data_IF_570586695273
#
_entry.id   IF_570586695273
#
_cell.length_a   1.000
_cell.length_b   1.000
_cell.length_c   1.000
_cell.angle_alpha   90.00
_cell.angle_beta   90.00
_cell.angle_gamma   90.00
#
_symmetry.space_group_name_H-M   'P 1'
#
loop_
_entity.id
_entity.type
_entity.pdbx_description
1 polymer ?
#
# COMPACT_ATOMS: atom_id res chain seq x y z
N UNK A 1 -15.45 -16.49 -19.51
CA UNK A 1 -15.17 -16.86 -17.93
C UNK A 1 -13.74 -17.54 -18.62
N UNK A 2 -13.37 -18.20 -19.61
CA UNK A 2 -11.78 -18.29 -19.79
C UNK A 2 -10.84 -17.26 -19.23
N UNK A 3 -10.92 -16.06 -20.37
CA UNK A 3 -9.67 -14.89 -19.61
C UNK A 3 -9.68 -14.35 -18.47
N UNK A 4 -11.04 -14.21 -17.70
CA UNK A 4 -10.72 -14.24 -16.16
C UNK A 4 -9.90 -15.64 -15.46
N UNK A 5 -10.17 -17.04 -16.16
CA UNK A 5 -9.21 -17.81 -15.30
C UNK A 5 -8.15 -17.70 -15.91
N UNK A 6 -7.66 -17.29 -17.29
CA UNK A 6 -5.92 -17.33 -17.01
C UNK A 6 -5.52 -16.28 -16.24
N UNK A 7 -5.90 -14.88 -16.73
CA UNK A 7 -5.53 -13.85 -15.87
C UNK A 7 -4.95 -13.98 -13.94
N UNK A 8 -6.07 -15.06 -13.34
CA UNK A 8 -6.00 -15.68 -12.20
C UNK A 8 -4.60 -16.27 -11.93
N UNK A 9 -4.68 -17.35 -13.10
CA UNK A 9 -3.47 -17.82 -12.94
C UNK A 9 -2.00 -17.09 -13.30
N UNK A 10 -1.98 -16.23 -14.03
CA UNK A 10 -0.65 -15.58 -14.31
C UNK A 10 -0.77 -14.36 -13.14
N UNK A 11 -1.42 -13.96 -12.32
CA UNK A 11 -0.78 -13.52 -10.68
C UNK A 11 -0.53 -14.67 -9.87
N UNK A 12 -0.75 -15.78 -9.86
CA UNK A 12 0.18 -17.09 -8.90
C UNK A 12 1.78 -17.21 -9.95
N UNK A 13 1.68 -17.07 -10.88
CA UNK A 13 3.02 -17.69 -11.58
C UNK A 13 3.52 -16.59 -10.62
N UNK A 14 3.83 -15.39 -11.11
CA UNK A 14 3.68 -14.00 -10.20
C UNK A 14 4.50 -14.16 -9.16
N UNK A 15 3.74 -14.24 -8.38
CA UNK A 15 3.80 -14.87 -6.96
C UNK A 15 4.77 -15.57 -6.62
N UNK A 16 4.22 -16.69 -7.44
CA UNK A 16 5.63 -18.00 -7.30
C UNK A 16 6.88 -17.65 -7.57
N UNK A 17 7.32 -16.77 -8.61
CA UNK A 17 8.37 -16.57 -9.34
C UNK A 17 9.36 -15.27 -8.25
N UNK A 18 7.81 -14.06 -7.65
CA UNK A 18 8.76 -13.89 -6.69
C UNK A 18 9.34 -14.23 -4.93
N UNK A 19 8.56 -14.79 -4.70
CA UNK A 19 8.55 -16.00 -3.51
C UNK A 19 10.18 -16.98 -4.00
N UNK A 20 10.16 -17.26 -4.71
CA UNK A 20 11.72 -17.82 -5.01
C UNK A 20 12.83 -16.92 -5.46
N UNK A 21 12.52 -15.57 -6.30
CA UNK A 21 13.49 -14.70 -5.89
C UNK A 21 13.95 -14.39 -4.76
N UNK A 22 12.91 -13.84 -3.41
CA UNK A 22 12.99 -13.59 -2.56
C UNK A 22 13.86 -14.26 -1.37
N UNK A 23 13.30 -15.62 -1.59
CA UNK A 23 14.21 -16.61 -0.90
C UNK A 23 15.56 -16.69 -1.66
N UNK A 24 15.47 -16.87 -3.02
CA UNK A 24 17.33 -16.95 -3.18
C UNK A 24 18.00 -16.31 -2.98
N UNK A 25 17.43 -14.76 -2.81
CA UNK A 25 18.12 -13.40 -2.25
C UNK A 25 18.15 -13.49 -0.68
N UNK A 26 17.54 -13.97 0.19
CA UNK A 26 17.56 -13.83 1.28
C UNK A 26 18.62 -14.95 1.83
N UNK A 27 19.01 -16.34 1.05
CA UNK A 27 19.50 -17.14 1.32
C UNK A 27 21.36 -16.66 0.80
N UNK A 28 21.42 -15.89 -0.23
CA UNK A 28 22.62 -15.56 -0.87
C UNK A 28 23.09 -14.50 0.15
N UNK A 29 22.34 -13.64 0.95
CA UNK A 29 22.70 -12.81 1.39
C UNK A 29 22.80 -12.55 3.13
N UNK A 30 22.80 -13.77 3.12
CA UNK A 30 22.29 -14.43 4.98
C UNK A 30 21.22 -13.51 5.64
N UNK A 31 20.21 -12.83 4.93
CA UNK A 31 19.49 -12.03 5.70
C UNK A 31 18.82 -12.71 6.93
N UNK A 32 18.20 -11.63 7.69
CA UNK A 32 17.25 -12.15 8.95
C UNK A 32 16.08 -12.78 8.53
N UNK A 33 15.76 -13.62 8.84
CA UNK A 33 13.92 -14.09 8.76
C UNK A 33 13.33 -13.21 9.15
N UNK A 34 13.18 -12.50 10.04
CA UNK A 34 12.39 -11.38 10.91
C UNK A 34 12.14 -10.30 9.79
N UNK A 35 13.26 -10.30 9.02
CA UNK A 35 12.95 -8.74 7.98
C UNK A 35 12.55 -9.17 6.39
N UNK A 36 12.39 -10.73 6.30
CA UNK A 36 12.07 -10.78 4.88
C UNK A 36 10.45 -11.85 4.73
N UNK A 37 10.40 -12.09 6.41
CA UNK A 37 8.90 -12.77 6.65
C UNK A 37 7.88 -12.09 6.14
N UNK A 38 7.50 -10.28 6.60
CA UNK A 38 6.60 -9.40 5.97
C UNK A 38 6.97 -9.45 4.52
N UNK A 39 7.74 -9.17 3.83
CA UNK A 39 8.15 -9.07 2.06
C UNK A 39 6.94 -10.30 1.75
N UNK A 40 7.19 -11.80 2.15
CA UNK A 40 6.64 -12.95 1.42
C UNK A 40 4.80 -12.50 1.98
N UNK A 41 4.74 -11.92 2.74
CA UNK A 41 3.22 -11.67 3.60
C UNK A 41 2.40 -10.71 2.43
N UNK A 42 3.56 -9.49 2.26
CA UNK A 42 2.72 -8.77 1.61
C UNK A 42 2.92 -8.84 -0.28
N UNK A 43 3.53 -9.78 -0.37
CA UNK A 43 3.06 -10.36 -1.81
C UNK A 43 1.57 -11.09 -1.93
N UNK A 44 1.01 -11.64 -1.00
CA UNK A 44 -0.76 -12.25 -0.66
C UNK A 44 -1.40 -10.47 -0.27
N UNK A 45 -0.62 -9.73 0.32
CA UNK A 45 -1.69 -8.51 0.75
C UNK A 45 -2.07 -7.76 0.18
N UNK A 46 -1.10 -7.48 -1.24
CA UNK A 46 -0.94 -6.50 -2.69
C UNK A 46 -1.91 -7.48 -3.51
N UNK A 47 -2.00 -8.69 -3.71
CA UNK A 47 -2.64 -9.50 -4.73
C UNK A 47 -4.23 -8.95 -4.58
N UNK A 48 -4.41 -9.39 -2.75
CA UNK A 48 -6.01 -9.12 -2.34
C UNK A 48 -6.62 -7.55 -2.56
N UNK A 49 -5.41 -6.62 -2.46
CA UNK A 49 -5.90 -5.89 -2.42
C UNK A 49 -6.11 -5.00 -3.36
N UNK A 50 -5.19 -5.28 -4.42
CA UNK A 50 -5.69 -5.06 -5.57
C UNK A 50 -7.09 -5.76 -6.48
N UNK A 51 -7.40 -6.94 -6.04
CA UNK A 51 -8.97 -7.48 -6.15
C UNK A 51 -9.60 -6.36 -5.25
N UNK A 52 -9.58 -5.79 -4.23
CA UNK A 52 -10.04 -5.10 -3.76
C UNK A 52 -11.20 -6.43 -2.76
N UNK A 53 -9.95 -7.13 -2.17
CA UNK A 53 -10.69 -8.24 -1.39
C UNK A 53 -10.77 -7.50 -0.17
N UNK A 54 -11.81 -7.78 0.90
CA UNK A 54 -11.33 -7.11 2.64
C UNK A 54 -10.49 -7.66 3.35
N UNK A 55 -10.14 -8.76 3.31
CA UNK A 55 -9.18 -9.71 3.83
C UNK A 55 -7.68 -9.25 3.67
N UNK A 56 -7.06 -8.33 2.76
CA UNK A 56 -6.39 -7.56 2.55
C UNK A 56 -5.81 -6.73 3.68
N UNK A 57 -7.05 -6.30 4.44
CA UNK A 57 -6.53 -5.16 5.38
C UNK A 57 -6.20 -5.74 6.98
N UNK A 58 -7.15 -7.03 7.20
CA UNK A 58 -6.85 -8.16 8.19
C UNK A 58 -4.86 -8.15 7.91
N UNK A 59 -4.59 -9.26 7.05
CA UNK A 59 -3.71 -9.60 7.09
C UNK A 59 -2.67 -8.58 6.65
N UNK A 60 -2.59 -7.29 6.19
CA UNK A 60 -1.88 -6.32 5.79
C UNK A 60 -1.87 -5.45 7.73
N UNK A 61 -2.92 -5.59 8.42
CA UNK A 61 -2.63 -5.10 9.64
C UNK A 61 -2.04 -5.95 10.15
N UNK A 62 -1.80 -7.34 10.56
CA UNK A 62 -1.12 -8.06 11.07
C UNK A 62 0.19 -7.75 10.66
N UNK A 63 0.66 -7.72 9.15
CA UNK A 63 1.81 -7.85 8.59
C UNK A 63 2.47 -6.33 8.77
N UNK A 64 1.75 -5.22 9.17
CA UNK A 64 2.51 -4.06 9.54
C UNK A 64 3.10 -4.39 10.64
N UNK A 65 2.88 -4.85 12.29
CA UNK A 65 3.38 -5.67 13.18
C UNK A 65 4.88 -5.95 12.63
N UNK A 66 4.65 -6.81 11.87
CA UNK A 66 6.05 -7.41 11.22
C UNK A 66 7.15 -6.29 10.64
N UNK A 67 6.53 -5.64 9.89
CA UNK A 67 7.34 -4.33 9.43
C UNK A 67 7.77 -3.86 10.52
N UNK A 68 7.60 -3.65 11.28
CA UNK A 68 7.58 -2.28 12.43
C UNK A 68 8.91 -3.32 13.10
N UNK A 69 9.15 -4.43 13.16
CA UNK A 69 10.43 -4.81 13.85
C UNK A 69 11.68 -4.31 12.81
N UNK A 70 11.05 -5.22 11.66
CA UNK A 70 12.09 -4.68 10.58
C UNK A 70 12.72 -3.41 10.20
N UNK A 71 11.85 -2.17 10.63
CA UNK A 71 12.21 -0.76 10.38
C UNK A 71 13.07 -0.49 11.63
N UNK A 72 12.86 -1.51 12.40
CA UNK A 72 13.44 -0.47 13.55
C UNK A 72 14.93 -0.66 13.53
N UNK A 73 15.18 -2.33 12.90
CA UNK A 73 16.56 -2.18 12.56
C UNK A 73 17.39 -1.72 11.24
N UNK A 74 16.40 -1.32 10.28
CA UNK A 74 16.94 -0.37 9.31
C UNK A 74 17.24 0.83 9.42
N UNK A 75 16.72 1.14 11.09
CA UNK A 75 16.29 3.14 10.99
C UNK A 75 15.70 4.02 9.99
N UNK A 76 14.68 2.97 9.59
CA UNK A 76 13.80 4.07 8.88
C UNK A 76 12.43 3.87 9.77
N UNK A 77 12.48 5.17 10.69
CA UNK A 77 11.67 5.56 11.90
C UNK A 77 10.58 6.38 11.13
N UNK A 78 10.22 6.84 10.21
CA UNK A 78 8.84 7.13 9.70
C UNK A 78 8.19 5.92 9.14
N UNK A 79 8.98 5.40 8.69
CA UNK A 79 8.45 3.62 8.04
C UNK A 79 7.47 3.42 9.19
N UNK A 80 8.48 3.08 10.54
CA UNK A 80 7.76 2.13 11.60
C UNK A 80 6.96 3.08 12.29
N UNK A 81 6.59 4.46 12.31
CA UNK A 81 5.79 5.26 12.90
C UNK A 81 4.44 4.73 11.72
N UNK A 82 4.50 4.55 10.75
CA UNK A 82 3.82 4.41 9.77
C UNK A 82 2.69 2.96 10.13
N UNK A 83 3.71 1.89 10.11
CA UNK A 83 3.73 0.91 10.44
C UNK A 83 2.47 0.75 11.67
N UNK A 84 3.23 1.11 12.80
CA UNK A 84 2.10 0.69 14.19
C UNK A 84 1.26 1.84 14.53
N UNK A 85 1.69 2.89 14.17
CA UNK A 85 0.08 4.51 14.31
C UNK A 85 -0.54 4.10 13.32
N UNK A 86 -0.35 3.85 11.99
CA UNK A 86 -0.98 4.54 11.05
C UNK A 86 -1.69 2.99 10.49
N UNK A 87 -0.77 2.47 9.69
CA UNK A 87 -0.93 1.13 8.85
C UNK A 87 -2.07 0.16 10.05
N UNK A 88 -1.26 -0.49 11.09
CA UNK A 88 -2.17 -1.34 11.61
C UNK A 88 -3.50 -0.77 12.16
N UNK A 89 -3.35 0.14 13.10
CA UNK A 89 -4.84 0.98 13.54
C UNK A 89 -6.07 1.03 12.48
N UNK A 90 -5.29 1.66 11.18
CA UNK A 90 -6.64 2.31 10.38
C UNK A 90 -7.11 1.16 9.34
N UNK A 91 -6.03 0.06 9.00
CA UNK A 91 -6.21 -1.49 8.64
C UNK A 91 -7.73 -2.45 9.21
N UNK A 92 -7.03 -2.10 10.43
CA UNK A 92 -8.25 -3.08 11.38
C UNK A 92 -9.37 -2.32 10.96
N UNK A 93 -9.41 -1.18 11.53
CA UNK A 93 -10.99 -0.18 11.11
C UNK A 93 -11.94 -0.47 9.84
N UNK A 94 -10.62 -0.29 8.56
CA UNK A 94 -11.29 -0.97 7.46
C UNK A 94 -11.54 -2.00 7.28
N UNK A 95 -11.01 -2.78 7.51
CA UNK A 95 -11.43 -4.39 7.84
C UNK A 95 -12.85 -4.19 8.43
N UNK A 96 -13.30 -3.76 9.12
CA UNK A 96 -14.40 -4.10 10.33
C UNK A 96 -15.70 -3.19 9.40
N UNK A 97 -14.73 -2.02 8.80
CA UNK A 97 -15.91 -1.10 8.18
C UNK A 97 -16.36 -1.65 6.61
N UNK A 98 -15.47 -2.50 5.94
CA UNK A 98 -15.92 -3.44 4.74
C UNK A 98 -16.47 -4.62 4.82
N UNK A 99 -16.25 -5.47 5.81
CA UNK A 99 -16.89 -6.19 6.47
C UNK A 99 -18.54 -5.93 7.13
N UNK A 100 -18.38 -4.78 7.76
CA UNK A 100 -19.94 -4.51 7.89
C UNK A 100 -20.94 -4.04 6.34
N UNK A 101 -20.50 -3.36 5.72
CA UNK A 101 -20.65 -3.06 4.28
C UNK A 101 -21.27 -4.42 3.35
N UNK A 102 -20.70 -5.30 3.67
CA UNK A 102 -20.91 -6.55 3.35
C UNK A 102 -22.36 -6.71 2.53
N UNK A 103 -23.06 -7.05 1.59
CA UNK A 103 -24.41 -6.95 1.48
C UNK A 103 -25.42 -5.50 0.74
N UNK A 104 -24.63 -4.82 1.47
CA UNK A 104 -25.38 -3.14 0.94
C UNK A 104 -24.54 -2.74 -0.20
N UNK A 105 -24.85 -2.30 -1.25
CA UNK A 105 -23.53 -2.20 -2.71
C UNK A 105 -22.50 -1.83 -1.99
N UNK A 106 -21.51 -2.70 -2.91
CA UNK A 106 -19.92 -2.60 -2.32
C UNK A 106 -19.79 -1.05 -2.59
N UNK A 107 -19.00 -0.62 -1.23
CA UNK A 107 -18.44 0.65 -0.62
C UNK A 107 -18.76 1.77 -1.77
N UNK A 108 -19.31 2.15 -1.76
CA UNK A 108 -19.46 3.37 -3.06
C UNK A 108 -18.00 3.98 -2.93
N UNK A 109 -17.78 3.55 -4.52
CA UNK A 109 -16.16 4.39 -4.52
C UNK A 109 -16.82 5.66 -5.21
N UNK A 110 -15.96 6.45 -5.09
CA UNK A 110 -16.07 8.18 -4.76
C UNK A 110 -14.83 8.71 -5.52
N UNK A 111 -15.28 9.66 -5.92
CA UNK A 111 -14.64 10.71 -7.05
C UNK A 111 -13.97 11.99 -5.90
N UNK A 112 -12.70 12.28 -5.90
CA UNK A 112 -12.43 13.26 -5.25
C UNK A 112 -12.65 14.45 -5.81
N UNK A 113 -13.08 14.88 -4.82
CA UNK A 113 -13.55 16.45 -5.18
C UNK A 113 -12.66 17.89 -5.10
N UNK A 114 -12.54 19.07 -6.18
CA UNK A 114 -11.46 19.65 -6.02
C UNK A 114 -11.26 20.57 -4.54
N UNK A 115 -12.45 20.59 -4.49
CA UNK A 115 -11.91 21.09 -2.04
C UNK A 115 -11.19 20.84 -1.50
N UNK A 116 -11.72 19.18 -1.70
CA UNK A 116 -11.09 17.92 -0.90
C UNK A 116 -9.64 18.13 -1.34
N UNK A 117 -9.46 17.81 -2.85
CA UNK A 117 -7.93 17.85 -3.22
C UNK A 117 -7.42 18.73 -2.80
N UNK A 118 -7.28 20.41 -2.83
CA UNK A 118 -7.43 21.61 -2.32
C UNK A 118 -6.45 21.55 -0.75
N UNK A 119 -7.42 20.96 0.05
CA UNK A 119 -7.10 20.43 1.26
C UNK A 119 -6.37 19.45 1.95
N UNK A 120 -6.58 18.49 1.04
CA UNK A 120 -5.43 17.68 1.32
C UNK A 120 -3.84 18.35 1.12
N UNK A 121 -3.63 19.20 0.14
CA UNK A 121 -2.44 19.49 -0.48
C UNK A 121 -2.01 20.17 0.61
N UNK A 122 -2.66 20.94 1.29
CA UNK A 122 -2.60 22.16 1.99
C UNK A 122 -1.94 21.48 3.36
N UNK A 123 -2.95 20.50 3.28
CA UNK A 123 -2.60 19.34 5.03
C UNK A 123 -1.60 18.82 4.86
N UNK A 124 -1.16 18.07 3.78
CA UNK A 124 0.05 17.59 3.61
C UNK A 124 1.66 18.27 3.46
N UNK A 125 1.73 19.61 2.56
CA UNK A 125 2.61 20.39 2.96
C UNK A 125 3.47 20.74 4.74
N UNK A 126 2.30 21.09 5.35
CA UNK A 126 1.94 21.48 6.71
C UNK A 126 2.30 20.29 7.49
N UNK A 127 2.06 19.13 7.80
CA UNK A 127 2.08 18.45 7.97
C UNK A 127 3.57 17.70 7.44
N UNK A 128 4.02 17.30 6.47
CA UNK A 128 5.56 17.23 6.04
C UNK A 128 6.58 18.13 6.39
N UNK A 129 6.28 19.13 6.50
CA UNK A 129 7.29 20.25 6.81
C UNK A 129 7.37 19.47 8.52
N UNK A 130 6.26 19.90 9.41
CA UNK A 130 6.33 19.40 10.90
C UNK A 130 7.28 17.98 10.88
N UNK A 131 6.81 16.72 10.68
CA UNK A 131 7.70 15.52 10.26
C UNK A 131 8.98 15.18 10.34
N UNK A 132 9.19 16.20 8.97
CA UNK A 132 10.53 16.47 8.27
C UNK A 132 11.26 17.05 9.58
N UNK A 133 11.23 17.68 10.50
CA UNK A 133 11.99 18.12 11.32
C UNK A 133 12.10 16.97 12.76
N UNK A 134 10.91 16.31 12.69
CA UNK A 134 10.80 15.37 13.87
C UNK A 134 11.75 14.08 13.39
N UNK A 135 11.35 13.34 12.53
CA UNK A 135 12.56 12.29 11.61
C UNK A 135 13.68 12.37 11.52
N UNK A 136 14.13 13.90 11.52
CA UNK A 136 15.64 14.42 11.20
C UNK A 136 15.96 14.35 12.49
N UNK A 137 15.35 14.77 13.66
CA UNK A 137 16.14 14.66 15.31
C UNK A 137 16.23 13.90 16.19
N UNK A 138 15.59 12.63 14.93
CA UNK A 138 15.38 11.30 15.84
C UNK A 138 16.70 10.58 15.23
N UNK A 139 17.29 10.71 14.27
CA UNK A 139 18.39 10.06 13.57
C UNK A 139 17.37 9.32 12.29
N UNK A 140 16.52 9.60 11.72
CA UNK A 140 16.09 8.80 10.95
C UNK A 140 17.10 8.58 9.23
N UNK A 141 17.66 7.40 8.80
CA UNK A 141 18.32 7.34 7.83
C UNK A 141 17.75 7.85 6.68
N UNK A 142 16.67 8.21 6.26
CA UNK A 142 16.59 8.47 4.84
C UNK A 142 15.38 9.70 5.23
N UNK A 143 15.17 10.49 5.65
CA UNK A 143 14.05 11.86 6.49
C UNK A 143 13.10 11.85 5.78
N UNK A 144 13.92 12.93 4.54
CA UNK A 144 13.04 13.21 3.22
C UNK A 144 12.03 11.84 2.44
N UNK A 145 12.58 10.97 2.48
CA UNK A 145 12.02 10.29 1.67
C UNK A 145 11.03 9.34 2.36
N UNK A 146 11.30 9.10 3.67
CA UNK A 146 10.62 8.27 4.37
C UNK A 146 9.99 9.14 4.84
N UNK A 147 9.65 10.24 5.61
CA UNK A 147 8.79 11.41 5.95
C UNK A 147 7.58 11.77 4.59
N UNK A 148 8.32 11.20 3.44
CA UNK A 148 7.22 11.66 2.32
C UNK A 148 6.36 10.34 2.14
N UNK A 149 6.65 9.74 2.47
CA UNK A 149 6.23 7.41 2.25
C UNK A 149 4.85 7.96 3.79
N UNK A 150 5.44 8.51 4.77
CA UNK A 150 4.88 8.66 6.02
C UNK A 150 3.58 9.02 5.85
N UNK A 151 3.31 10.53 5.37
CA UNK A 151 2.28 12.15 5.45
C UNK A 151 1.70 11.17 3.95
N UNK A 152 2.25 10.43 2.76
CA UNK A 152 1.64 9.53 1.90
C UNK A 152 0.63 8.83 2.38
N UNK A 153 0.98 8.01 3.67
CA UNK A 153 0.19 6.87 3.76
C UNK A 153 -0.76 7.20 4.23
N UNK A 154 -0.74 8.25 5.40
CA UNK A 154 -1.66 8.79 6.36
C UNK A 154 -2.77 9.47 4.92
N UNK A 155 -2.39 10.30 3.79
CA UNK A 155 -4.12 10.42 2.84
C UNK A 155 -4.28 8.93 2.20
N UNK A 156 -3.66 8.14 2.21
CA UNK A 156 -4.16 6.88 1.61
C UNK A 156 -4.78 6.06 2.39
N UNK A 157 -4.46 6.13 3.29
CA UNK A 157 -5.31 5.49 4.50
C UNK A 157 -6.87 6.14 4.90
N UNK A 158 -6.89 7.30 4.72
CA UNK A 158 -7.80 7.91 4.96
C UNK A 158 -8.75 7.48 4.07
N UNK A 159 -8.27 8.09 2.44
CA UNK A 159 -9.27 7.78 1.22
C UNK A 159 -9.24 6.70 1.25
N UNK A 160 -8.87 5.44 1.30
CA UNK A 160 -9.06 3.96 1.40
C UNK A 160 -10.05 3.46 2.15
N UNK A 161 -10.46 4.31 3.62
CA UNK A 161 -11.36 4.31 4.50
C UNK A 161 -12.47 4.67 3.86
N UNK A 162 -12.50 5.95 2.80
CA UNK A 162 -13.70 6.46 2.84
C UNK A 162 -14.21 6.30 1.07
N UNK A 163 -13.71 4.87 0.39
CA UNK A 163 -13.28 4.39 -1.20
C UNK A 163 -13.06 5.76 -2.17
N UNK A 164 -12.48 6.21 -1.95
CA UNK A 164 -11.91 7.42 -2.62
C UNK A 164 -10.79 6.41 -3.95
N UNK A 165 -11.11 6.68 -5.19
CA UNK A 165 -10.43 5.84 -5.94
C UNK A 165 -8.50 6.15 -6.48
N UNK A 166 -8.87 7.74 -6.15
CA UNK A 166 -7.51 8.52 -6.21
C UNK A 166 -6.27 8.52 -4.60
N UNK A 167 -7.16 7.45 -4.27
CA UNK A 167 -5.70 6.89 -3.17
C UNK A 167 -5.08 5.79 -3.86
N UNK A 168 -5.36 5.24 -5.05
CA UNK A 168 -4.71 4.58 -5.73
C UNK A 168 -3.35 5.22 -6.70
N UNK A 169 -3.64 6.05 -6.80
CA UNK A 169 -2.71 7.01 -7.89
C UNK A 169 -1.73 7.66 -6.72
N UNK A 170 -2.10 7.94 -5.52
CA UNK A 170 -1.39 8.29 -4.63
C UNK A 170 -0.53 7.28 -3.56
N UNK A 171 -1.10 5.59 -4.49
CA UNK A 171 -0.20 4.37 -3.70
C UNK A 171 0.82 4.52 -4.65
N UNK A 172 0.67 4.56 -5.91
CA UNK A 172 1.49 4.55 -6.74
C UNK A 172 2.54 5.66 -6.81
N UNK A 173 2.50 6.40 -6.48
CA UNK A 173 3.30 7.73 -6.33
C UNK A 173 4.04 7.51 -4.72
N UNK A 174 3.66 6.92 -3.86
CA UNK A 174 4.33 5.98 -2.81
C UNK A 174 5.12 4.83 -2.70
N UNK A 175 4.98 3.93 -3.72
CA UNK A 175 5.44 2.58 -4.64
C UNK A 175 6.22 3.31 -5.02
N UNK A 176 7.08 4.29 -5.74
CA UNK A 176 8.00 5.27 -6.35
C UNK A 176 8.65 5.57 -5.90
N UNK A 177 8.23 6.07 -4.65
CA UNK A 177 9.10 7.19 -3.71
C UNK A 177 9.86 5.72 -2.90
N UNK A 178 9.26 5.01 -2.43
CA UNK A 178 9.18 3.26 -1.79
C UNK A 178 10.36 3.06 -2.79
N UNK A 179 10.73 2.75 -3.59
CA UNK A 179 11.27 1.69 -4.70
C UNK A 179 12.84 2.90 -4.54
N UNK A 180 12.64 4.35 -5.40
CA UNK A 180 13.29 5.12 -4.79
C UNK A 180 14.76 4.89 -3.53
N UNK A 181 14.14 5.03 -2.44
CA UNK A 181 14.51 5.14 -1.17
C UNK A 181 15.72 3.82 -0.98
N UNK A 182 15.19 2.60 -1.06
CA UNK A 182 15.70 1.43 -0.85
C UNK A 182 16.67 0.98 -2.17
N UNK A 183 16.30 1.50 -3.25
CA UNK A 183 17.24 1.47 -4.64
C UNK A 183 18.58 1.87 -4.20
N UNK A 184 18.48 3.66 -2.96
CA UNK A 184 19.51 4.47 -2.91
C UNK A 184 19.89 3.46 -1.37
N UNK A 185 19.13 2.81 -0.57
CA UNK A 185 20.52 2.10 0.90
C UNK A 185 20.51 0.66 -0.24
N UNK A 186 20.27 0.06 -1.09
CA UNK A 186 21.24 -0.92 -1.34
C UNK A 186 22.33 -0.32 -2.01
N UNK A 187 22.65 0.59 -1.97
CA UNK A 187 23.96 1.06 -2.78
C UNK A 187 25.20 1.08 -1.41
N UNK A 188 24.33 1.04 -0.45
CA UNK A 188 24.99 1.22 1.37
C UNK A 188 24.69 -0.27 1.90
N UNK A 189 24.11 -0.98 1.67
CA UNK A 189 23.85 -2.17 2.17
C UNK A 189 22.95 -2.98 1.10
N UNK A 190 23.72 -3.95 0.12
CA UNK A 190 23.40 -4.70 -0.38
C UNK A 190 22.03 -5.68 0.37
N UNK A 191 21.55 -5.80 1.39
CA UNK A 191 20.75 -6.84 1.94
C UNK A 191 19.58 -6.15 1.81
N UNK A 192 19.30 -5.14 1.77
CA UNK A 192 18.10 -3.77 1.22
C UNK A 192 17.45 -4.41 -0.38
N UNK A 193 17.98 -5.18 -1.24
CA UNK A 193 17.65 -5.35 -2.62
C UNK A 193 15.94 -6.20 -2.47
N UNK A 194 16.60 -7.02 -1.35
CA UNK A 194 15.06 -7.57 -0.96
C UNK A 194 13.63 -6.85 -1.15
N UNK A 195 14.09 -5.91 -0.24
CA UNK A 195 12.80 -4.71 -0.32
C UNK A 195 12.57 -3.66 -1.83
N UNK A 196 14.01 -3.96 -2.50
CA UNK A 196 13.54 -3.24 -3.70
C UNK A 196 12.93 -4.24 -4.86
N UNK A 197 12.84 -5.63 -4.59
CA UNK A 197 12.37 -6.27 -5.52
C UNK A 197 10.81 -6.43 -4.89
N UNK A 198 10.71 -6.40 -3.77
CA UNK A 198 9.23 -5.71 -3.46
C UNK A 198 8.85 -4.95 -3.83
N UNK A 199 9.49 -3.83 -3.63
CA UNK A 199 8.41 -2.36 -3.88
C UNK A 199 8.50 -2.36 -5.83
N UNK A 200 9.63 -3.10 -6.43
CA UNK A 200 8.82 -3.05 -7.95
C UNK A 200 7.71 -4.02 -8.10
N UNK A 201 7.52 -5.29 -7.09
CA UNK A 201 6.04 -6.03 -7.43
C UNK A 201 5.10 -4.94 -6.53
N UNK A 202 5.15 -4.55 -5.62
CA UNK A 202 4.27 -3.56 -5.10
C UNK A 202 3.64 -2.42 -6.11
N UNK A 203 4.78 -2.38 -6.79
CA UNK A 203 4.19 -0.90 -8.16
C UNK A 203 3.69 -1.18 -9.04
N UNK A 204 3.80 -2.34 -9.31
CA UNK A 204 3.01 -3.51 -10.77
C UNK A 204 1.48 -3.91 -10.35
N UNK A 205 1.11 -4.06 -8.95
CA UNK A 205 0.44 -4.55 -8.35
C UNK A 205 -0.90 -3.28 -8.15
N UNK A 206 -0.32 -1.87 -7.48
CA UNK A 206 -0.88 -0.79 -7.59
C UNK A 206 -1.33 -0.41 -8.93
N UNK A 207 -0.32 -0.86 -9.90
CA UNK A 207 -1.06 0.01 -11.20
C UNK A 207 -1.83 -0.73 -11.77
N UNK A 208 -2.23 -2.11 -11.69
CA UNK A 208 -3.22 -3.23 -11.59
C UNK A 208 -4.30 -3.25 -11.14
N UNK A 209 -4.45 -2.66 -9.54
CA UNK A 209 -5.36 -2.07 -8.57
C UNK A 209 -6.23 -1.11 -9.12
N UNK A 210 -5.11 0.02 -9.31
CA UNK A 210 -5.80 1.16 -9.84
C UNK A 210 -6.97 0.99 -11.29
N UNK A 211 -6.50 0.32 -12.16
CA UNK A 211 -7.37 -0.24 -13.39
C UNK A 211 -8.39 -0.92 -12.76
N UNK A 212 -8.24 -2.05 -12.16
CA UNK A 212 -9.46 -2.70 -11.63
C UNK A 212 -10.15 -2.01 -10.54
N UNK A 213 -9.86 -1.11 -9.73
CA UNK A 213 -10.74 0.06 -9.18
C UNK A 213 -11.51 0.98 -9.73
N UNK A 214 -10.75 1.64 -10.69
CA UNK A 214 -11.34 2.18 -11.79
C UNK A 214 -12.54 1.71 -12.56
N UNK A 215 -12.42 0.50 -12.88
CA UNK A 215 -13.57 -0.25 -13.80
C UNK A 215 -14.81 -0.81 -12.84
N UNK A 216 -14.25 -0.89 -11.40
CA UNK A 216 -15.35 -1.46 -9.76
C UNK A 216 -16.51 0.62 -10.19
N UNK A 217 -16.07 0.94 -10.01
CA UNK A 217 -15.92 2.55 -9.77
C UNK A 217 -17.09 3.16 -10.85
N UNK A 218 -16.41 3.04 -12.27
CA UNK A 218 -17.35 3.21 -13.35
C UNK A 218 -18.96 2.44 -13.36
N UNK A 219 -18.56 0.82 -13.24
CA UNK A 219 -20.24 0.15 -13.17
C UNK A 219 -20.56 0.38 -11.81
N UNK A 220 -20.66 0.84 -10.84
CA UNK A 220 -21.14 1.59 -9.72
C UNK A 220 -22.37 2.83 -10.14
N UNK A 221 -21.23 4.05 -10.65
CA UNK A 221 -21.95 4.86 -11.08
C UNK A 221 -22.91 4.85 -12.59
N UNK A 222 -22.73 3.90 -13.66
CA UNK A 222 -23.10 3.38 -14.24
C UNK A 222 -24.94 2.67 -14.07
N UNK A 223 -24.93 1.74 -12.53
CA UNK A 223 -26.07 1.24 -12.00
C UNK A 223 -26.91 2.40 -11.45
N UNK A 224 -26.49 3.82 -10.92
CA UNK A 224 -26.69 4.45 -10.42
C UNK A 224 -27.53 5.53 -10.88
N UNK A 225 -27.52 5.76 -12.52
CA UNK A 225 -27.87 6.22 -13.48
C UNK A 225 -29.37 5.32 -14.10
N UNK A 226 -29.27 4.00 -14.32
CA UNK A 226 -29.93 3.43 -14.70
C UNK A 226 -31.55 3.47 -13.77
N UNK A 227 -30.76 3.55 -12.63
CA UNK A 227 -32.29 3.48 -11.63
C UNK A 227 -32.42 5.04 -10.98
N UNK A 228 -31.98 6.15 -11.25
CA UNK A 228 -32.24 7.74 -11.22
C UNK A 228 -33.73 7.54 -12.78
N UNK A 229 -33.02 6.81 -14.04
CA UNK A 229 -33.62 6.68 -15.20
C UNK A 229 -34.84 6.19 -14.95
N UNK A 230 -35.22 5.17 -14.16
CA UNK A 230 -36.57 4.55 -13.95
C UNK A 230 -37.34 4.83 -12.74
N UNK A 231 -37.26 5.99 -12.16
CA UNK A 231 -37.84 6.76 -11.27
C UNK A 231 -38.69 8.00 -12.02
#
# INVERSE_FOLDING_TARGET
>A
MEEKKVKIKFDYVIIAVYVILLTVLSIVFKQMFIKVLPCYISLVVMLLQARANKYCFLLGALNSIIYAVGYYFEKVYGSLAEALILSFPIQMITFFVWKRNEGKSQSKTRNLTLKQALITVASFVVVWIGMYFVFKAIGDSSPILDNSIFVLSLVIYVYTLFGIVESRLLLIVSCCISLTMWTIKTFYDIKSITYVLLSVYNLYMCIKGFVIWKKIASKDNGKEIKVELKQ
#
